data_IF_523655365993
#
_entry.id   IF_523655365993
#
_cell.length_a   1.000
_cell.length_b   1.000
_cell.length_c   1.000
_cell.angle_alpha   90.00
_cell.angle_beta   90.00
_cell.angle_gamma   90.00
#
_symmetry.space_group_name_H-M   'P 1'
#
loop_
_entity.id
_entity.type
_entity.pdbx_description
1 polymer ?
#
# COMPACT_ATOMS: atom_id res chain seq x y z
N UNK A 1 11.18 -7.37 27.25
CA UNK A 1 9.94 -7.35 26.93
C UNK A 1 9.79 -6.75 25.35
N UNK A 2 9.72 -7.56 24.51
CA UNK A 2 9.48 -7.27 23.32
C UNK A 2 8.12 -6.35 23.12
N UNK A 3 8.37 -5.07 22.94
CA UNK A 3 7.12 -4.25 22.19
C UNK A 3 6.50 -4.30 20.90
N UNK A 4 5.27 -5.70 20.81
CA UNK A 4 4.74 -5.57 19.92
C UNK A 4 4.21 -4.37 19.24
N UNK A 5 4.79 -4.24 17.87
CA UNK A 5 4.77 -3.39 16.93
C UNK A 5 3.09 -3.32 16.65
N UNK A 6 2.57 -2.63 16.51
CA UNK A 6 1.28 -2.36 15.90
C UNK A 6 0.98 -1.86 14.56
N UNK A 7 1.10 -2.73 13.69
CA UNK A 7 0.96 -2.89 12.35
C UNK A 7 -0.62 -2.47 12.29
N UNK A 8 -0.32 -1.60 11.32
CA UNK A 8 -2.14 -1.34 10.91
C UNK A 8 -2.28 -2.30 9.34
N UNK A 9 -3.40 -2.41 9.11
CA UNK A 9 -4.31 -3.15 7.47
C UNK A 9 -3.46 -2.94 6.52
N UNK A 10 -2.80 -4.62 6.80
CA UNK A 10 -1.97 -4.40 4.96
C UNK A 10 -3.19 -3.69 3.94
N UNK A 11 -2.35 -2.95 2.68
CA UNK A 11 -3.11 -2.26 1.82
C UNK A 11 -2.20 -2.62 1.09
N UNK A 12 -2.17 -2.53 -0.58
CA UNK A 12 -1.64 -2.28 -1.55
C UNK A 12 -1.78 -0.77 -2.25
N UNK A 13 -0.85 -0.60 -2.61
CA UNK A 13 -0.48 1.06 -3.15
C UNK A 13 0.30 1.09 -4.68
N UNK A 14 -0.90 1.31 -5.62
CA UNK A 14 0.11 1.39 -6.94
C UNK A 14 0.04 2.80 -7.33
N UNK A 15 1.13 3.38 -7.80
CA UNK A 15 1.31 4.96 -8.07
C UNK A 15 1.28 4.50 -9.90
N UNK A 16 0.76 5.36 -10.38
CA UNK A 16 1.49 5.66 -11.81
C UNK A 16 0.64 6.92 -12.29
N UNK A 17 1.81 7.58 -12.61
CA UNK A 17 1.99 9.28 -12.72
C UNK A 17 1.49 9.73 -11.65
N UNK A 18 0.50 11.23 -12.06
CA UNK A 18 -0.09 11.18 -11.42
C UNK A 18 -1.41 11.00 -10.38
N UNK A 19 -1.33 9.40 -10.57
CA UNK A 19 -2.67 8.76 -10.07
C UNK A 19 -2.14 7.69 -9.11
N UNK A 20 -2.57 7.25 -7.85
CA UNK A 20 -2.58 6.56 -7.00
C UNK A 20 -3.76 5.92 -6.84
N UNK A 21 -3.79 4.41 -6.31
CA UNK A 21 -4.42 3.38 -5.55
C UNK A 21 -4.29 2.80 -4.49
N UNK A 22 -4.96 2.99 -3.62
CA UNK A 22 -5.09 1.62 -2.62
C UNK A 22 -6.43 0.99 -2.47
N UNK A 23 -5.45 -0.21 -2.10
CA UNK A 23 -6.79 -1.37 -2.11
C UNK A 23 -6.34 -2.06 -1.06
N UNK A 24 -7.16 -3.13 -0.50
CA UNK A 24 -6.86 -4.05 0.46
C UNK A 24 -6.14 -5.61 -0.67
N UNK A 25 -5.44 -6.35 0.17
CA UNK A 25 -4.37 -7.11 -0.30
C UNK A 25 -4.80 -7.94 -1.63
N UNK A 26 -6.60 -8.14 -2.00
CA UNK A 26 -7.09 -8.79 -2.72
C UNK A 26 -7.46 -7.87 -4.49
N UNK A 27 -7.21 -6.74 -4.33
CA UNK A 27 -7.58 -5.34 -5.33
C UNK A 27 -7.97 -4.76 -5.44
N UNK A 28 -9.30 -4.91 -4.02
CA UNK A 28 -10.44 -4.21 -4.00
C UNK A 28 -10.59 -2.91 -3.10
N UNK A 29 -11.31 -2.19 -3.71
CA UNK A 29 -11.78 -1.38 -2.92
C UNK A 29 -12.87 -1.15 -2.25
N UNK A 30 -13.27 -1.59 -0.73
CA UNK A 30 -14.51 -1.60 -0.26
C UNK A 30 -14.65 -0.14 0.28
N UNK A 31 -16.48 0.35 -0.13
CA UNK A 31 -17.03 1.03 0.45
C UNK A 31 -16.59 1.44 1.81
N UNK A 32 -16.53 2.54 2.37
CA UNK A 32 -15.78 3.12 4.04
C UNK A 32 -14.85 2.67 4.29
N UNK A 33 -13.85 2.19 3.73
CA UNK A 33 -12.22 1.92 3.81
C UNK A 33 -11.62 3.28 3.68
N UNK A 34 -10.37 3.12 4.31
CA UNK A 34 -8.97 4.31 3.62
C UNK A 34 -8.79 4.34 2.51
N UNK A 35 -8.96 3.08 1.36
CA UNK A 35 -8.64 2.87 0.24
C UNK A 35 -9.09 3.55 -0.57
N UNK A 36 -8.94 3.75 -2.12
CA UNK A 36 -9.54 4.91 -3.00
C UNK A 36 -8.69 4.95 -4.42
N UNK A 37 -9.23 5.79 -5.17
CA UNK A 37 -8.46 5.97 -6.54
C UNK A 37 -7.83 7.85 -6.29
N UNK A 38 -6.98 8.12 -6.28
CA UNK A 38 -6.94 9.60 -5.89
C UNK A 38 -5.62 9.53 -7.33
N UNK A 39 -6.34 11.39 -7.45
CA UNK A 39 -5.76 12.11 -8.60
C UNK A 39 -4.85 13.13 -7.97
N UNK A 40 -3.66 13.70 -8.38
CA UNK A 40 -3.15 14.89 -7.91
C UNK A 40 -4.16 16.19 -7.24
N UNK A 41 -5.47 16.13 -7.12
CA UNK A 41 -6.75 17.46 -6.91
C UNK A 41 -7.81 16.63 -6.42
N UNK A 42 -8.47 15.36 -6.71
CA UNK A 42 -8.94 14.49 -6.41
C UNK A 42 -9.23 13.25 -6.00
N UNK A 43 -10.17 12.68 -4.89
CA UNK A 43 -10.71 11.12 -5.02
C UNK A 43 -12.28 10.87 -5.54
N UNK A 44 -12.06 9.90 -6.82
CA UNK A 44 -12.69 9.95 -8.02
C UNK A 44 -14.00 8.69 -7.43
N UNK A 45 -13.50 8.03 -6.64
CA UNK A 45 -13.98 6.29 -6.69
C UNK A 45 -14.28 5.56 -4.92
N UNK A 46 -15.36 5.27 -5.19
CA UNK A 46 -15.82 4.76 -3.70
C UNK A 46 -15.76 3.60 -3.63
N UNK A 47 -15.47 2.93 -4.91
CA UNK A 47 -15.93 1.10 -4.97
C UNK A 47 -15.33 0.92 -6.28
N UNK A 48 -14.20 -0.29 -6.26
CA UNK A 48 -13.57 -0.99 -7.68
C UNK A 48 -13.51 -2.44 -7.31
N UNK A 49 -13.08 -3.05 -8.38
CA UNK A 49 -12.12 -4.13 -8.13
C UNK A 49 -11.16 -3.98 -9.63
N UNK A 50 -9.44 -4.31 -8.90
CA UNK A 50 -8.54 -4.48 -9.74
C UNK A 50 -8.43 -5.88 -10.84
N UNK A 51 -8.33 -6.28 -11.82
CA UNK A 51 -7.62 -7.47 -12.78
C UNK A 51 -6.73 -7.52 -13.19
N UNK A 52 -5.50 -8.64 -13.15
CA UNK A 52 -4.51 -8.56 -14.06
C UNK A 52 -4.78 -9.81 -14.74
N UNK A 53 -5.17 -9.75 -16.25
CA UNK A 53 -5.60 -10.70 -17.19
C UNK A 53 -6.52 -11.84 -17.02
N UNK A 54 -8.04 -10.85 -16.34
CA UNK A 54 -8.71 -11.04 -15.92
C UNK A 54 -8.94 -12.27 -14.22
N UNK A 55 -7.64 -12.02 -13.41
CA UNK A 55 -7.55 -12.47 -12.08
C UNK A 55 -7.43 -11.35 -10.77
N UNK A 56 -7.68 -11.68 -10.07
CA UNK A 56 -7.50 -10.85 -9.21
C UNK A 56 -6.14 -11.30 -8.61
N UNK A 57 -5.47 -9.86 -8.20
CA UNK A 57 -3.56 -9.84 -7.86
C UNK A 57 -3.46 -10.78 -6.26
N UNK A 58 -2.46 -11.02 -6.30
CA UNK A 58 -2.01 -11.28 -4.76
C UNK A 58 -1.13 -10.75 -4.68
N UNK A 59 -1.55 -10.21 -3.29
CA UNK A 59 -0.35 -9.46 -2.57
C UNK A 59 0.95 -10.28 -2.24
N UNK A 60 2.22 -9.92 -3.09
CA UNK A 60 3.25 -10.54 -2.50
C UNK A 60 3.90 -9.47 -1.72
N UNK A 61 4.30 -9.87 -0.23
CA UNK A 61 4.94 -9.37 1.10
C UNK A 61 6.20 -9.89 0.41
N UNK A 62 7.23 -8.99 0.30
CA UNK A 62 8.71 -8.86 0.47
C UNK A 62 8.77 -8.66 2.32
N UNK A 63 9.48 -9.51 2.39
CA UNK A 63 10.14 -9.24 3.79
C UNK A 63 10.97 -8.18 3.99
N UNK A 64 10.55 -7.26 4.64
CA UNK A 64 11.37 -5.98 4.79
C UNK A 64 12.85 -5.61 4.62
N UNK A 65 13.24 -4.65 3.98
CA UNK A 65 14.46 -4.76 3.77
C UNK A 65 15.35 -4.49 5.26
N UNK A 66 16.19 -5.17 5.80
CA UNK A 66 16.93 -5.29 7.09
C UNK A 66 17.38 -3.50 7.44
N UNK A 67 16.58 -3.48 8.67
CA UNK A 67 16.85 -2.07 8.96
C UNK A 67 18.41 -2.09 9.08
N UNK A 68 18.95 -0.92 8.30
CA UNK A 68 19.96 -0.35 8.01
C UNK A 68 20.67 0.25 9.61
N UNK A 69 21.12 -0.45 10.24
CA UNK A 69 21.63 0.50 11.28
C UNK A 69 22.20 2.16 11.48
N UNK A 70 21.54 2.60 11.80
CA UNK A 70 22.09 3.93 11.64
C UNK A 70 23.29 4.38 12.23
N UNK A 71 24.08 4.40 11.62
CA UNK A 71 25.38 4.21 11.79
C UNK A 71 26.40 5.95 11.96
N UNK A 72 26.39 6.01 13.18
CA UNK A 72 26.55 7.58 13.94
C UNK A 72 27.91 8.24 13.10
N UNK A 73 29.00 7.29 12.82
CA UNK A 73 29.77 7.52 12.08
C UNK A 73 30.14 8.13 10.32
N UNK A 74 29.07 8.20 10.48
CA UNK A 74 29.19 8.62 8.63
C UNK A 74 29.03 10.45 8.70
N UNK A 75 30.26 10.98 8.51
CA UNK A 75 29.88 12.17 8.16
C UNK A 75 29.45 12.87 6.69
N UNK A 76 28.92 13.70 6.38
CA UNK A 76 28.38 13.68 5.25
C UNK A 76 30.07 13.96 3.99
#
# INVERSE_FOLDING_TARGET
MIDAVQVGAANVTINRNDHVLVTQPDGRVKRGSDGGFYARDTRFVSSYELTLAGKRPQLLNAPGAHPVAHDPGRRP
#
